data_IF_059208009184
#
_entry.id   IF_059208009184
#
_cell.length_a   1.000
_cell.length_b   1.000
_cell.length_c   1.000
_cell.angle_alpha   90.00
_cell.angle_beta   90.00
_cell.angle_gamma   90.00
#
_symmetry.space_group_name_H-M   'P 1'
#
loop_
_entity.id
_entity.type
_entity.pdbx_description
1 polymer ?
#
# COMPACT_ATOMS: atom_id res chain seq x y z
N UNK A 1 -26.39 57.24 3.62
CA UNK A 1 -28.05 57.77 3.53
C UNK A 1 -28.82 56.79 3.30
N UNK A 2 -29.13 56.75 4.93
CA UNK A 2 -30.62 56.65 5.62
C UNK A 2 -31.58 56.49 5.11
N UNK A 3 -32.85 55.91 5.12
CA UNK A 3 -34.33 55.31 5.06
C UNK A 3 -34.40 54.06 5.88
N UNK A 4 -34.41 54.54 7.55
CA UNK A 4 -36.07 54.60 7.74
C UNK A 4 -36.95 53.21 8.09
N UNK A 5 -37.02 52.60 8.97
CA UNK A 5 -37.53 51.33 9.57
C UNK A 5 -38.05 51.79 10.88
N UNK A 6 -38.18 52.86 11.45
CA UNK A 6 -38.50 53.16 12.22
C UNK A 6 -40.28 53.19 11.76
N UNK A 7 -41.53 52.74 12.51
CA UNK A 7 -41.70 52.63 13.85
C UNK A 7 -42.82 51.24 14.25
N UNK A 8 -42.67 51.48 15.70
CA UNK A 8 -44.56 51.76 16.02
C UNK A 8 -44.32 51.81 17.84
N UNK A 9 -43.99 52.89 18.44
CA UNK A 9 -44.71 53.31 19.54
C UNK A 9 -45.74 53.29 20.19
N UNK A 10 -46.08 52.24 21.16
CA UNK A 10 -47.33 51.97 21.19
C UNK A 10 -46.58 52.84 23.46
N UNK A 11 -47.27 54.14 23.53
CA UNK A 11 -47.10 54.90 24.66
C UNK A 11 -47.75 54.69 25.97
N UNK A 12 -48.72 53.47 25.76
CA UNK A 12 -49.34 52.65 27.19
C UNK A 12 -48.59 51.88 27.84
N UNK A 13 -47.30 51.49 27.62
CA UNK A 13 -46.47 50.39 28.45
C UNK A 13 -45.21 50.50 29.32
N UNK A 14 -45.55 52.18 29.91
CA UNK A 14 -44.21 52.30 30.67
C UNK A 14 -43.32 51.94 31.29
N UNK A 15 -42.99 50.54 31.67
CA UNK A 15 -42.14 49.48 32.50
C UNK A 15 -41.35 48.80 31.58
N UNK A 16 -41.06 48.64 30.47
CA UNK A 16 -40.03 47.69 29.82
C UNK A 16 -38.76 48.23 29.40
N UNK A 17 -37.92 47.24 29.83
CA UNK A 17 -36.33 47.42 29.98
C UNK A 17 -35.90 47.11 28.67
N UNK A 18 -35.35 47.71 27.69
CA UNK A 18 -35.22 47.47 26.60
C UNK A 18 -33.65 46.44 26.50
N UNK A 19 -33.77 45.02 26.46
CA UNK A 19 -32.16 44.69 26.32
C UNK A 19 -31.41 44.52 25.03
N UNK A 20 -30.67 46.06 24.75
CA UNK A 20 -29.92 45.44 23.30
C UNK A 20 -28.38 44.91 23.57
N UNK A 21 -28.45 44.04 22.46
CA UNK A 21 -27.51 42.75 22.58
C UNK A 21 -26.38 43.66 21.32
N UNK A 22 -25.19 43.78 22.04
CA UNK A 22 -24.22 44.48 21.54
C UNK A 22 -23.75 43.02 20.61
N UNK A 23 -24.19 43.03 19.56
CA UNK A 23 -23.71 41.52 18.44
C UNK A 23 -22.26 41.53 18.23
N UNK A 24 -21.32 42.92 18.08
CA UNK A 24 -20.18 42.25 18.13
C UNK A 24 -19.18 41.99 19.67
N UNK A 25 -19.44 42.50 19.99
CA UNK A 25 -19.43 42.52 21.69
C UNK A 25 -19.21 40.69 21.87
N UNK A 26 -20.42 40.36 21.45
CA UNK A 26 -20.92 39.05 21.77
C UNK A 26 -20.51 37.82 20.99
N UNK A 27 -20.08 38.52 19.78
CA UNK A 27 -19.64 37.17 18.78
C UNK A 27 -18.17 37.64 18.85
N UNK A 28 -17.35 38.46 19.60
CA UNK A 28 -15.78 38.45 20.14
C UNK A 28 -15.71 37.60 21.34
N UNK A 29 -16.06 38.09 21.94
CA UNK A 29 -16.22 37.38 23.59
C UNK A 29 -16.31 35.91 23.34
N UNK A 30 -17.22 35.52 22.20
CA UNK A 30 -17.65 33.79 21.66
C UNK A 30 -16.58 33.08 21.02
N UNK A 31 -15.62 33.86 20.04
CA UNK A 31 -14.86 33.72 19.33
C UNK A 31 -13.13 33.45 20.14
N UNK A 32 -13.11 34.40 20.64
CA UNK A 32 -11.98 34.01 22.06
C UNK A 32 -12.16 33.20 22.83
N UNK A 33 -13.34 32.26 23.19
CA UNK A 33 -13.45 31.35 24.09
C UNK A 33 -13.88 30.09 23.94
N UNK A 34 -14.52 29.70 22.55
CA UNK A 34 -14.88 28.56 21.80
C UNK A 34 -13.56 28.32 21.04
N UNK A 35 -12.96 28.56 21.37
CA UNK A 35 -11.10 28.79 20.06
C UNK A 35 -11.64 29.11 18.84
N UNK A 36 -10.71 29.73 18.23
CA UNK A 36 -10.63 29.77 16.78
C UNK A 36 -10.32 28.88 16.21
N UNK A 37 -11.11 27.30 16.27
CA UNK A 37 -11.14 26.51 15.46
C UNK A 37 -10.02 27.06 14.11
N UNK A 38 -8.89 26.49 13.66
CA UNK A 38 -7.78 27.18 12.50
C UNK A 38 -9.08 26.76 11.45
N UNK A 39 -9.71 27.33 10.54
CA UNK A 39 -9.93 27.08 9.32
C UNK A 39 -9.53 25.48 8.42
N UNK A 40 -10.04 25.17 8.71
CA UNK A 40 -9.15 23.34 8.37
C UNK A 40 -9.00 23.74 6.71
N UNK A 41 -8.49 24.01 6.14
CA UNK A 41 -7.96 23.97 4.92
C UNK A 41 -8.62 22.84 3.96
N UNK A 42 -9.73 22.41 3.57
CA UNK A 42 -9.84 21.39 2.88
C UNK A 42 -9.78 21.20 1.09
N UNK A 43 -8.98 22.16 1.10
CA UNK A 43 -8.19 22.20 -0.16
C UNK A 43 -7.06 21.16 -0.80
N UNK A 44 -6.53 21.21 0.77
CA UNK A 44 -5.63 20.24 1.00
C UNK A 44 -5.83 18.99 1.51
N UNK A 45 -6.83 18.92 1.42
CA UNK A 45 -7.36 17.34 2.25
C UNK A 45 -7.05 16.22 1.04
N UNK A 46 -6.09 15.45 0.77
CA UNK A 46 -6.05 14.12 0.43
C UNK A 46 -7.21 13.62 0.71
N UNK A 47 -8.32 13.35 -0.13
CA UNK A 47 -9.58 12.32 0.16
C UNK A 47 -8.91 11.27 -0.73
N UNK A 48 -8.95 10.25 0.74
CA UNK A 48 -8.81 8.63 0.57
C UNK A 48 -9.54 7.94 0.21
N UNK A 49 -10.25 7.24 -0.92
CA UNK A 49 -10.92 6.22 -0.52
C UNK A 49 -10.35 5.23 0.28
N UNK A 50 -10.83 4.84 1.24
CA UNK A 50 -10.01 3.18 1.83
C UNK A 50 -10.33 2.42 1.18
N UNK A 51 -9.01 1.54 1.39
CA UNK A 51 -8.34 0.14 0.83
C UNK A 51 -8.38 0.87 -1.14
N UNK A 52 -6.75 0.47 -0.79
CA UNK A 52 -5.99 0.62 -2.02
C UNK A 52 -5.62 1.52 -2.82
N UNK A 53 -5.70 2.29 -2.76
CA UNK A 53 -5.18 3.74 -3.33
C UNK A 53 -3.90 4.47 -2.73
N UNK A 54 -3.42 4.23 -2.03
CA UNK A 54 -2.05 4.38 -1.57
C UNK A 54 -1.06 3.85 -2.61
N UNK A 55 -0.87 2.73 -3.49
CA UNK A 55 -0.55 2.37 -3.78
C UNK A 55 0.56 3.35 -4.69
N UNK A 56 0.14 4.81 -5.55
CA UNK A 56 1.01 5.67 -5.77
C UNK A 56 1.69 6.48 -4.71
N UNK A 57 1.55 6.07 -3.50
CA UNK A 57 2.39 7.22 -2.46
C UNK A 57 3.11 5.90 -1.95
N UNK A 58 3.17 4.72 -2.12
CA UNK A 58 3.63 3.29 -1.21
C UNK A 58 5.22 2.79 -2.00
N UNK A 59 5.84 4.07 -3.09
CA UNK A 59 7.22 3.94 -3.77
C UNK A 59 7.67 4.88 -2.67
N UNK A 60 7.10 5.84 -2.29
CA UNK A 60 7.65 6.76 -0.78
C UNK A 60 7.69 5.67 0.35
N UNK A 61 6.85 5.37 0.51
CA UNK A 61 6.34 4.33 1.80
C UNK A 61 7.55 3.51 2.19
N UNK A 62 7.28 2.51 1.05
CA UNK A 62 8.79 1.66 1.20
C UNK A 62 9.86 2.19 1.64
N UNK A 63 10.63 2.95 0.18
CA UNK A 63 11.69 3.26 0.70
C UNK A 63 11.74 4.38 1.84
N UNK A 64 10.80 5.27 2.21
CA UNK A 64 10.65 5.73 4.01
C UNK A 64 11.39 4.78 4.71
N UNK A 65 10.61 4.33 5.31
CA UNK A 65 10.70 2.88 5.73
C UNK A 65 12.22 2.22 5.67
N UNK A 66 12.58 1.60 4.60
CA UNK A 66 13.88 1.38 4.31
C UNK A 66 14.97 2.45 5.23
N UNK A 67 15.16 3.69 4.53
CA UNK A 67 15.52 4.66 5.22
C UNK A 67 15.84 4.56 6.68
N UNK A 68 14.87 4.43 7.50
CA UNK A 68 14.66 4.85 8.98
C UNK A 68 14.61 3.39 9.19
N UNK A 69 14.37 2.31 8.67
CA UNK A 69 14.47 0.83 9.56
C UNK A 69 15.09 -0.20 9.11
N UNK A 70 16.40 -0.15 9.07
CA UNK A 70 16.97 -1.56 8.67
C UNK A 70 16.70 -3.20 8.11
N UNK A 71 15.82 -2.89 7.15
CA UNK A 71 15.04 -4.04 6.63
C UNK A 71 15.97 -5.71 6.48
N UNK A 72 15.55 -6.27 6.68
CA UNK A 72 16.51 -8.07 6.42
C UNK A 72 14.96 -9.00 6.06
N UNK A 73 15.92 -9.96 5.25
CA UNK A 73 15.27 -11.15 5.04
C UNK A 73 14.14 -12.19 5.88
N UNK A 74 13.30 -12.60 6.05
CA UNK A 74 12.77 -13.95 6.56
C UNK A 74 13.56 -14.62 6.62
N UNK A 75 13.92 -15.44 7.45
CA UNK A 75 14.15 -17.18 7.02
C UNK A 75 13.10 -18.26 6.46
N UNK A 76 13.94 -19.17 5.48
CA UNK A 76 12.90 -19.85 4.67
C UNK A 76 11.75 -20.55 5.35
N UNK A 77 12.03 -20.70 6.74
CA UNK A 77 11.63 -21.62 7.63
C UNK A 77 10.33 -20.59 8.27
N UNK A 78 10.74 -19.66 8.71
CA UNK A 78 9.48 -18.46 9.19
C UNK A 78 8.82 -18.34 8.21
N UNK A 79 9.12 -18.28 6.77
CA UNK A 79 8.26 -17.70 5.43
C UNK A 79 7.40 -18.67 5.57
N UNK A 80 7.99 -20.21 5.50
CA UNK A 80 6.59 -21.10 5.51
C UNK A 80 5.83 -21.28 6.65
N UNK A 81 6.21 -20.96 8.00
CA UNK A 81 5.59 -21.51 9.07
C UNK A 81 4.21 -20.42 8.58
N UNK A 82 4.72 -19.22 8.71
CA UNK A 82 3.90 -17.81 8.69
C UNK A 82 2.89 -18.23 7.29
N UNK A 83 3.00 -18.80 6.00
CA UNK A 83 2.57 -18.92 5.27
C UNK A 83 0.80 -19.81 5.06
N UNK A 84 1.45 -20.74 6.17
CA UNK A 84 0.96 -22.10 6.50
C UNK A 84 -0.45 -21.46 7.28
N UNK A 85 0.47 -20.35 8.19
CA UNK A 85 -1.27 -19.52 9.47
C UNK A 85 -1.60 -18.99 8.80
N UNK A 86 -1.39 -18.09 7.47
CA UNK A 86 -2.39 -17.33 6.73
C UNK A 86 -2.91 -18.15 5.62
N UNK A 87 -2.76 -19.03 5.46
CA UNK A 87 -3.59 -20.03 4.56
C UNK A 87 -4.60 -20.76 4.87
N UNK A 88 -4.39 -20.79 6.47
CA UNK A 88 -5.95 -21.75 7.63
C UNK A 88 -6.11 -20.47 7.82
N UNK A 89 -6.24 -18.86 7.46
CA UNK A 89 -6.91 -17.89 7.89
C UNK A 89 -7.56 -17.15 6.62
N UNK A 90 -9.32 -17.13 7.45
CA UNK A 90 -9.74 -16.12 6.67
C UNK A 90 -9.60 -15.41 5.53
N UNK A 91 -10.12 -15.48 3.85
CA UNK A 91 -9.56 -14.46 3.20
C UNK A 91 -10.15 -12.56 3.76
N UNK A 92 -10.84 -12.49 4.57
CA UNK A 92 -11.32 -11.14 4.85
C UNK A 92 -10.43 -11.04 6.26
N UNK A 93 -9.61 -12.09 6.78
CA UNK A 93 -9.17 -11.54 7.98
C UNK A 93 -7.92 -10.89 7.32
N UNK A 94 -7.10 -11.64 6.21
CA UNK A 94 -6.50 -11.58 5.80
C UNK A 94 -5.79 -10.15 5.21
N UNK A 95 -7.43 -9.89 4.44
CA UNK A 95 -7.68 -8.07 3.81
C UNK A 95 -7.67 -7.29 5.16
N UNK A 96 -8.30 -7.08 5.77
CA UNK A 96 -8.17 -6.52 7.37
C UNK A 96 -6.94 -6.42 8.05
N UNK A 97 -5.70 -7.57 7.82
CA UNK A 97 -4.64 -7.68 8.51
C UNK A 97 -3.61 -6.74 7.54
N UNK A 98 -3.87 -6.67 5.66
CA UNK A 98 -2.84 -6.01 5.11
C UNK A 98 -3.68 -4.13 5.37
N UNK A 99 -4.66 -3.98 5.25
CA UNK A 99 -5.11 -2.53 5.72
C UNK A 99 -4.82 -2.15 6.79
N UNK A 100 -4.58 -2.99 7.91
CA UNK A 100 -4.29 -2.43 9.26
C UNK A 100 -1.92 -2.34 9.41
N UNK A 101 -1.58 -2.97 8.43
CA UNK A 101 -0.44 -2.80 8.02
C UNK A 101 -0.23 -1.50 7.38
N UNK A 102 -0.88 -1.44 6.37
CA UNK A 102 -0.91 0.00 5.31
C UNK A 102 -0.96 1.15 6.70
N UNK A 103 -2.25 1.00 7.39
CA UNK A 103 -2.07 1.93 8.41
C UNK A 103 -1.10 2.54 9.14
N UNK A 104 -0.28 1.10 9.34
CA UNK A 104 1.21 0.87 10.68
C UNK A 104 1.87 1.64 9.77
N UNK A 105 2.19 1.50 8.61
CA UNK A 105 3.75 2.18 7.41
C UNK A 105 3.26 3.34 7.30
N UNK A 106 2.35 4.03 7.41
CA UNK A 106 1.89 5.31 7.18
C UNK A 106 3.11 5.84 8.63
N UNK A 107 2.46 5.31 9.98
CA UNK A 107 3.26 5.95 11.27
C UNK A 107 5.11 5.32 10.96
N UNK A 108 5.54 4.58 10.65
CA UNK A 108 6.82 3.89 10.42
C UNK A 108 7.38 4.75 9.16
N UNK A 109 6.96 5.73 8.28
CA UNK A 109 7.67 6.50 7.43
C UNK A 109 7.82 7.54 8.32
N UNK A 110 7.56 7.83 9.28
CA UNK A 110 8.70 8.85 9.88
C UNK A 110 9.11 8.71 11.04
N UNK A 111 9.33 7.35 11.61
CA UNK A 111 9.85 6.35 12.68
C UNK A 111 11.01 6.56 12.55
N UNK A 112 11.63 7.89 12.55
CA UNK A 112 13.38 8.21 12.76
C UNK A 112 14.06 7.07 14.43
N UNK A 113 15.49 6.28 13.88
CA UNK A 113 15.87 5.56 15.57
C UNK A 113 15.24 4.69 16.17
N UNK A 114 14.37 3.76 15.64
CA UNK A 114 13.65 2.94 16.50
C UNK A 114 14.83 1.79 16.51
N UNK A 115 14.68 0.89 17.31
CA UNK A 115 15.33 -0.39 17.57
C UNK A 115 14.61 -1.53 16.75
N UNK A 116 15.24 -1.70 15.86
CA UNK A 116 15.02 -2.85 14.52
C UNK A 116 14.58 -4.46 14.89
N UNK A 117 14.92 -4.13 16.15
CA UNK A 117 14.66 -5.71 17.41
C UNK A 117 13.46 -5.66 17.99
N UNK A 118 12.90 -4.31 18.29
CA UNK A 118 11.38 -4.34 18.52
C UNK A 118 10.35 -5.03 17.79
N UNK A 119 9.51 -5.36 18.64
CA UNK A 119 8.22 -6.13 17.55
C UNK A 119 7.08 -5.30 16.91
N UNK A 120 6.59 -5.64 16.04
CA UNK A 120 5.15 -4.89 15.61
C UNK A 120 4.18 -4.76 16.66
N UNK A 121 3.90 -5.32 17.70
CA UNK A 121 3.06 -5.07 18.60
C UNK A 121 3.41 -3.52 19.60
N UNK A 122 5.03 -3.73 19.90
CA UNK A 122 5.81 -2.96 20.78
C UNK A 122 5.65 -1.33 20.33
N UNK A 123 5.94 -1.59 18.77
CA UNK A 123 5.93 -0.07 18.09
C UNK A 123 4.76 0.42 17.91
N UNK A 124 3.72 -0.57 17.56
CA UNK A 124 2.27 -0.02 17.08
C UNK A 124 1.86 0.56 18.67
N UNK A 125 2.31 0.13 19.93
CA UNK A 125 1.38 0.30 21.35
C UNK A 125 2.57 1.90 21.45
N UNK A 126 3.41 2.26 20.70
CA UNK A 126 4.22 3.24 21.25
C UNK A 126 4.09 4.25 20.41
N UNK A 127 3.88 4.04 19.22
CA UNK A 127 3.37 5.15 17.77
C UNK A 127 1.88 5.09 17.49
N UNK A 128 1.09 4.00 17.72
CA UNK A 128 -0.40 4.78 17.61
C UNK A 128 -1.13 4.43 18.47
N UNK A 129 -1.79 6.32 19.07
CA UNK A 129 -2.59 6.14 20.27
C UNK A 129 -3.59 5.52 20.30
N UNK A 130 -4.89 5.31 18.79
CA UNK A 130 -5.82 4.84 18.87
C UNK A 130 -5.34 3.70 18.18
N UNK A 131 -5.76 2.15 18.44
CA UNK A 131 -5.40 0.94 18.11
C UNK A 131 -6.58 -0.04 17.75
N UNK A 132 -8.27 0.75 18.07
CA UNK A 132 -9.51 0.19 18.15
C UNK A 132 -9.98 -0.15 16.37
N UNK A 133 -9.05 0.57 15.66
CA UNK A 133 -9.59 0.34 13.91
C UNK A 133 -8.42 -0.94 13.91
N UNK A 134 -6.84 -1.59 14.30
CA UNK A 134 -6.71 -2.57 14.47
C UNK A 134 -6.76 -4.01 13.91
N UNK A 135 -6.60 -4.92 13.05
CA UNK A 135 -6.73 -6.05 13.01
C UNK A 135 -6.42 -6.97 14.42
N UNK A 136 -6.43 -7.79 14.98
CA UNK A 136 -6.33 -8.42 16.07
C UNK A 136 -5.15 -9.42 16.12
N UNK A 137 -4.23 -9.31 14.57
CA UNK A 137 -2.96 -10.11 14.69
C UNK A 137 -1.67 -9.22 14.58
N UNK A 138 -2.14 -7.94 14.76
CA UNK A 138 -1.03 -6.93 15.21
C UNK A 138 -0.88 -6.92 16.74
N UNK A 139 -2.07 -7.04 17.23
CA UNK A 139 -1.97 -6.31 19.18
C UNK A 139 -2.13 -7.51 19.69
N UNK A 140 -2.77 -9.28 19.40
CA UNK A 140 -2.81 -10.22 20.30
C UNK A 140 -1.34 -11.01 19.93
N UNK A 141 -0.94 -11.05 21.48
CA UNK A 141 0.76 -11.86 21.96
C UNK A 141 0.80 -12.91 21.30
N UNK A 142 -0.69 -13.39 21.38
CA UNK A 142 -0.83 -15.05 21.00
C UNK A 142 -0.75 -15.77 19.46
N UNK A 143 -0.71 -14.39 18.66
CA UNK A 143 -0.92 -14.10 16.88
C UNK A 143 0.64 -14.83 16.73
N UNK A 144 1.48 -14.83 15.90
CA UNK A 144 2.49 -15.22 15.20
C UNK A 144 3.03 -13.73 14.65
N UNK A 145 2.27 -12.91 14.12
CA UNK A 145 2.82 -11.64 13.42
C UNK A 145 3.28 -10.53 14.40
N UNK A 146 2.48 -10.97 15.87
CA UNK A 146 2.71 -9.95 16.59
C UNK A 146 3.89 -9.39 17.33
N UNK A 147 4.85 -10.43 17.23
CA UNK A 147 6.48 -11.18 17.65
C UNK A 147 6.95 -10.61 16.23
N UNK A 148 6.39 -10.09 15.59
CA UNK A 148 7.69 -9.84 14.35
C UNK A 148 8.58 -8.67 14.60
N UNK A 149 9.56 -8.95 14.19
CA UNK A 149 10.53 -7.56 14.84
C UNK A 149 10.80 -6.54 13.50
N UNK A 150 10.64 -5.36 13.40
CA UNK A 150 10.28 -4.42 12.90
C UNK A 150 11.48 -4.36 11.66
N UNK A 151 12.66 -5.03 12.15
CA UNK A 151 13.53 -5.11 10.14
C UNK A 151 12.70 -6.56 9.35
N UNK A 152 11.37 -7.25 9.77
CA UNK A 152 11.11 -8.26 8.59
C UNK A 152 9.52 -7.83 8.13
N UNK A 153 9.31 -6.25 8.57
CA UNK A 153 7.96 -5.88 8.59
C UNK A 153 7.53 -5.95 6.96
N UNK A 154 8.29 -5.19 5.95
CA UNK A 154 8.54 -4.72 4.73
C UNK A 154 8.37 -6.45 4.06
N UNK A 155 8.93 -8.01 4.53
CA UNK A 155 8.97 -9.07 4.11
C UNK A 155 7.71 -9.75 4.49
N UNK A 156 6.98 -9.31 5.79
CA UNK A 156 5.76 -9.96 6.04
C UNK A 156 4.68 -9.53 5.32
N UNK A 157 4.77 -8.04 5.01
CA UNK A 157 3.73 -7.14 4.22
C UNK A 157 3.89 -7.84 2.72
N UNK A 158 4.69 -7.64 1.72
CA UNK A 158 5.30 -8.69 1.04
C UNK A 158 4.48 -10.13 1.06
N UNK A 159 5.01 -11.20 2.14
CA UNK A 159 4.38 -12.52 2.21
C UNK A 159 2.68 -12.18 2.28
N UNK A 160 2.23 -11.42 2.23
CA UNK A 160 0.66 -11.01 2.51
C UNK A 160 0.26 -10.86 1.50
N UNK A 161 0.71 -9.57 0.50
CA UNK A 161 0.46 -9.37 -0.96
C UNK A 161 0.78 -11.00 -1.89
N UNK A 162 1.51 -11.98 -1.84
CA UNK A 162 1.61 -13.02 -2.69
C UNK A 162 0.62 -13.95 -2.17
N UNK A 163 -0.14 -13.92 -0.93
CA UNK A 163 -0.96 -14.70 -0.19
C UNK A 163 -2.48 -13.76 -1.30
N UNK A 164 -2.61 -12.99 -0.91
CA UNK A 164 -3.53 -12.38 -1.23
C UNK A 164 -3.84 -12.70 -2.81
N UNK A 165 -2.68 -12.43 -3.70
CA UNK A 165 -2.78 -12.61 -5.16
C UNK A 165 -2.97 -14.05 -5.54
N UNK A 166 -2.60 -15.10 -4.75
CA UNK A 166 -3.04 -16.45 -5.39
C UNK A 166 -4.15 -16.95 -4.87
N UNK A 167 -4.86 -16.31 -3.44
CA UNK A 167 -6.01 -16.98 -3.30
C UNK A 167 -7.16 -15.84 -3.66
N UNK A 168 -6.89 -15.10 -3.97
CA UNK A 168 -8.01 -13.83 -4.87
C UNK A 168 -7.86 -13.17 -6.16
N UNK A 169 -6.47 -12.45 -6.46
CA UNK A 169 -6.69 -11.90 -7.45
C UNK A 169 -6.18 -12.90 -9.05
N UNK A 170 -5.81 -14.22 -8.50
CA UNK A 170 -5.26 -14.74 -9.49
C UNK A 170 -6.26 -15.34 -10.17
N UNK A 171 -8.10 -15.80 -9.75
CA UNK A 171 -9.30 -16.02 -10.59
C UNK A 171 -9.71 -14.73 -11.31
N UNK A 172 -9.81 -13.13 -10.55
CA UNK A 172 -10.26 -11.73 -11.18
C UNK A 172 -9.58 -10.94 -11.92
N UNK A 173 -8.24 -11.56 -12.10
CA UNK A 173 -7.11 -10.68 -13.19
C UNK A 173 -6.80 -11.84 -14.20
N UNK A 174 -7.37 -12.86 -14.22
CA UNK A 174 -7.91 -14.09 -15.78
C UNK A 174 -8.95 -13.14 -16.33
N UNK A 175 -9.53 -12.07 -16.13
CA UNK A 175 -10.61 -11.28 -16.92
C UNK A 175 -10.15 -10.39 -17.74
N UNK A 176 -9.55 -9.29 -17.16
CA UNK A 176 -8.65 -8.24 -17.66
C UNK A 176 -7.56 -8.23 -18.24
N UNK A 177 -6.27 -9.52 -18.11
CA UNK A 177 -5.18 -9.57 -18.20
C UNK A 177 -4.88 -10.78 -19.45
N UNK A 178 -6.52 -11.35 -19.62
CA UNK A 178 -6.26 -12.90 -20.15
C UNK A 178 -7.38 -13.12 -20.98
N UNK A 179 -8.07 -11.71 -21.49
CA UNK A 179 -8.74 -12.13 -22.69
C UNK A 179 -8.23 -11.21 -23.69
N UNK A 180 -8.28 -11.86 -24.75
CA UNK A 180 -7.43 -10.92 -25.84
C UNK A 180 -5.83 -10.20 -25.89
N UNK A 181 -5.18 -10.49 -24.77
CA UNK A 181 -3.69 -10.19 -24.42
C UNK A 181 -2.82 -10.99 -25.73
N UNK A 182 -2.87 -12.15 -25.88
CA UNK A 182 -1.53 -12.94 -26.96
C UNK A 182 -3.16 -13.24 -28.08
N UNK A 183 -2.81 -13.31 -29.34
CA UNK A 183 -3.68 -13.91 -30.55
C UNK A 183 -3.31 -15.18 -30.64
N UNK A 184 -2.43 -15.91 -30.08
CA UNK A 184 -2.25 -17.39 -30.41
C UNK A 184 -1.00 -17.92 -29.65
N UNK A 185 -1.11 -19.00 -29.25
CA UNK A 185 -0.18 -19.62 -28.21
C UNK A 185 1.49 -19.60 -28.88
N UNK A 186 1.75 -19.33 -29.89
CA UNK A 186 3.30 -19.04 -30.44
C UNK A 186 3.70 -17.18 -29.96
N UNK A 187 2.61 -16.53 -30.42
CA UNK A 187 2.79 -15.51 -29.40
C UNK A 187 3.08 -15.79 -28.08
N UNK A 188 2.58 -15.95 -27.45
CA UNK A 188 2.55 -16.04 -26.10
C UNK A 188 3.92 -16.70 -25.29
N UNK A 189 4.12 -18.09 -26.27
CA UNK A 189 5.55 -18.39 -26.26
C UNK A 189 6.89 -17.97 -26.55
N UNK A 190 6.36 -16.99 -27.13
CA UNK A 190 7.38 -15.75 -27.72
C UNK A 190 7.31 -14.76 -26.65
N UNK A 191 6.58 -13.63 -26.29
CA UNK A 191 6.97 -13.19 -25.08
C UNK A 191 6.90 -13.94 -23.87
N UNK A 192 6.97 -14.96 -23.29
CA UNK A 192 7.61 -15.38 -22.05
C UNK A 192 8.97 -16.03 -22.28
N UNK A 193 9.23 -16.08 -23.79
CA UNK A 193 10.37 -16.66 -24.08
C UNK A 193 11.86 -15.67 -24.34
N UNK A 194 11.11 -14.18 -24.72
CA UNK A 194 12.09 -12.90 -24.20
C UNK A 194 11.77 -12.41 -23.12
N UNK A 195 10.71 -12.51 -22.17
CA UNK A 195 10.97 -12.24 -21.00
C UNK A 195 12.29 -13.22 -20.13
N UNK A 196 12.17 -14.69 -20.36
CA UNK A 196 13.37 -14.76 -19.61
C UNK A 196 14.73 -14.93 -20.39
N UNK A 197 14.69 -14.59 -21.67
CA UNK A 197 16.03 -14.48 -22.07
C UNK A 197 16.64 -13.14 -21.64
N UNK A 198 15.51 -11.63 -21.41
CA UNK A 198 16.05 -11.20 -21.17
C UNK A 198 16.17 -10.85 -19.34
N UNK A 199 15.93 -11.87 -18.65
CA UNK A 199 15.99 -12.15 -17.26
C UNK A 199 16.39 -12.60 -16.33
N UNK A 200 15.97 -13.65 -16.05
CA UNK A 200 16.91 -14.65 -14.91
C UNK A 200 17.73 -15.51 -15.95
N UNK A 201 17.84 -15.77 -17.02
CA UNK A 201 18.83 -16.49 -18.01
C UNK A 201 19.62 -15.18 -18.83
N UNK A 202 19.97 -14.30 -18.13
CA UNK A 202 21.04 -13.86 -18.41
C UNK A 202 22.33 -14.04 -18.08
N UNK A 203 23.88 -13.56 -18.36
CA UNK A 203 24.76 -14.52 -18.25
C UNK A 203 25.21 -13.69 -17.05
N UNK A 204 25.20 -12.23 -16.84
CA UNK A 204 26.03 -11.33 -16.10
C UNK A 204 24.81 -10.77 -14.96
N UNK A 205 23.99 -12.09 -13.92
CA UNK A 205 23.19 -10.84 -13.21
C UNK A 205 23.71 -11.73 -12.12
N UNK A 206 23.45 -11.15 -10.82
CA UNK A 206 23.18 -12.12 -9.75
C UNK A 206 22.73 -12.81 -9.74
N UNK A 207 23.26 -14.33 -8.89
CA UNK A 207 22.66 -15.64 -8.63
C UNK A 207 21.04 -15.58 -8.32
N UNK A 208 20.73 -14.94 -7.23
CA UNK A 208 19.52 -14.72 -6.86
C UNK A 208 18.72 -14.25 -7.99
N UNK A 209 19.02 -13.29 -8.79
CA UNK A 209 17.87 -12.74 -9.88
C UNK A 209 18.11 -14.15 -10.69
N UNK A 210 19.05 -14.62 -11.20
CA UNK A 210 18.75 -16.54 -11.58
C UNK A 210 17.80 -17.34 -11.02
N UNK A 211 16.76 -17.00 -10.12
CA UNK A 211 16.14 -18.12 -9.47
C UNK A 211 14.69 -17.50 -9.85
N UNK A 212 13.91 -18.56 -10.93
CA UNK A 212 12.64 -17.93 -10.89
C UNK A 212 11.63 -17.33 -9.73
N UNK A 213 11.78 -18.06 -8.85
CA UNK A 213 11.05 -17.67 -7.69
C UNK A 213 10.85 -16.12 -7.27
N UNK A 214 11.83 -15.56 -7.64
CA UNK A 214 12.06 -14.46 -7.56
C UNK A 214 11.46 -13.21 -8.34
N UNK A 215 11.12 -13.46 -9.36
CA UNK A 215 10.49 -13.23 -10.62
C UNK A 215 8.78 -13.52 -10.25
N UNK A 216 8.67 -14.55 -10.05
CA UNK A 216 7.41 -14.91 -9.53
C UNK A 216 6.57 -14.08 -8.27
N UNK A 217 7.44 -13.36 -7.55
CA UNK A 217 7.40 -12.70 -6.72
C UNK A 217 6.77 -11.31 -6.95
N UNK A 218 8.28 -11.00 -7.78
CA UNK A 218 8.21 -9.25 -8.17
C UNK A 218 6.55 -8.97 -9.70
N UNK A 219 6.52 -10.33 -10.20
CA UNK A 219 5.44 -10.14 -11.42
C UNK A 219 3.95 -9.62 -10.43
N UNK A 220 4.05 -10.93 -8.60
CA UNK A 220 2.53 -10.95 -8.26
C UNK A 220 2.32 -9.72 -7.52
N UNK A 221 3.99 -9.04 -6.85
CA UNK A 221 3.55 -7.48 -6.89
C UNK A 221 3.26 -6.32 -7.93
N UNK A 222 3.61 -6.74 -8.97
CA UNK A 222 3.66 -5.99 -9.88
C UNK A 222 2.14 -5.88 -10.28
N UNK A 223 1.42 -7.09 -10.44
CA UNK A 223 0.15 -7.29 -10.57
C UNK A 223 -0.68 -6.08 -9.36
N UNK A 224 -0.51 -6.61 -8.52
CA UNK A 224 -1.11 -5.91 -7.00
C UNK A 224 -0.91 -4.65 -7.06
N UNK A 225 -0.03 -3.99 -6.77
CA UNK A 225 0.09 -2.59 -6.48
C UNK A 225 0.50 -1.44 -7.80
N UNK A 226 0.34 -2.41 -9.32
CA UNK A 226 0.56 -1.22 -10.27
C UNK A 226 -0.56 -1.81 -11.35
N UNK A 227 -1.32 -3.04 -11.72
CA UNK A 227 -2.23 -3.27 -12.52
C UNK A 227 -3.46 -3.28 -11.69
N UNK A 228 -4.08 -3.17 -10.70
CA UNK A 228 -4.83 -2.76 -10.23
C UNK A 228 -5.06 -1.40 -9.61
N UNK A 229 -4.19 -0.41 -10.31
CA UNK A 229 -4.38 0.90 -9.64
C UNK A 229 -4.84 1.60 -11.07
N UNK A 230 -5.45 1.06 -12.45
CA UNK A 230 -5.93 1.59 -13.47
C UNK A 230 -5.17 2.35 -14.20
N UNK A 231 -4.25 1.63 -14.76
CA UNK A 231 -2.75 2.12 -15.44
C UNK A 231 -3.25 2.23 -17.12
N UNK A 232 -2.43 2.23 -17.94
CA UNK A 232 -2.48 1.97 -19.34
C UNK A 232 -1.67 0.88 -19.28
N UNK A 233 -2.00 -0.24 -20.15
CA UNK A 233 -1.30 -1.62 -20.10
C UNK A 233 -0.64 -1.20 -21.21
N UNK A 234 -0.69 -0.93 -21.93
CA UNK A 234 0.06 -0.80 -23.44
C UNK A 234 1.54 -0.45 -23.58
N UNK A 235 2.21 -0.34 -22.25
CA UNK A 235 3.42 0.65 -22.10
C UNK A 235 3.98 -0.40 -21.63
N UNK A 236 5.79 -0.42 -22.01
CA UNK A 236 6.74 -1.53 -21.67
C UNK A 236 6.74 -1.96 -20.30
N UNK A 237 6.84 -3.24 -19.96
CA UNK A 237 7.08 -3.73 -18.54
C UNK A 237 8.58 -3.00 -17.92
N UNK A 238 9.49 -2.82 -18.47
CA UNK A 238 10.61 -2.16 -18.11
C UNK A 238 10.65 -1.20 -17.36
N UNK A 239 9.52 -0.15 -17.79
CA UNK A 239 9.15 1.03 -16.71
C UNK A 239 9.09 0.85 -15.15
N UNK A 240 8.22 -0.45 -14.86
CA UNK A 240 7.75 -0.58 -13.65
C UNK A 240 8.62 -1.60 -12.84
N UNK A 241 9.44 -1.92 -13.52
CA UNK A 241 10.33 -3.43 -13.41
C UNK A 241 11.51 -2.42 -12.51
N UNK A 242 11.35 -1.62 -13.16
CA UNK A 242 12.95 -0.10 -12.06
C UNK A 242 12.24 0.38 -11.38
N UNK A 243 10.79 -0.07 -10.80
CA UNK A 243 10.53 0.46 -9.43
C UNK A 243 11.18 -0.14 -7.99
N UNK A 244 11.52 0.55 -7.24
CA UNK A 244 12.44 -0.12 -6.47
C UNK A 244 11.45 -0.72 -5.35
N UNK A 245 10.09 -0.67 -4.93
CA UNK A 245 9.21 -0.78 -4.23
C UNK A 245 9.26 -2.83 -4.47
N UNK A 246 8.98 -2.93 -5.55
CA UNK A 246 8.56 -4.45 -6.23
C UNK A 246 10.08 -5.15 -6.14
N UNK A 247 11.26 -4.86 -5.12
CA UNK A 247 12.72 -5.69 -5.15
C UNK A 247 12.61 -5.60 -3.37
N UNK A 248 13.24 -6.48 -3.08
CA UNK A 248 13.44 -6.64 -1.96
C UNK A 248 15.27 -5.43 -1.92
N UNK A 249 15.42 -5.06 -0.99
CA UNK A 249 16.47 -4.02 -0.47
C UNK A 249 17.89 -4.21 -1.05
N UNK A 250 18.29 -5.70 -0.76
CA UNK A 250 19.46 -5.88 -1.87
C UNK A 250 19.52 -6.31 -3.06
N UNK A 251 18.45 -6.67 -3.75
CA UNK A 251 18.29 -6.64 -5.04
C UNK A 251 17.93 -5.32 -5.75
N UNK A 252 17.83 -4.35 -5.29
CA UNK A 252 17.69 -3.02 -6.19
C UNK A 252 18.76 -2.02 -6.68
N UNK A 253 19.96 -2.56 -5.99
CA UNK A 253 21.40 -2.17 -6.84
C UNK A 253 21.64 -2.58 -8.12
N UNK A 254 21.11 -4.15 -8.43
CA UNK A 254 21.15 -4.81 -9.67
C UNK A 254 20.06 -4.13 -10.71
N UNK A 255 19.57 -3.17 -10.64
CA UNK A 255 18.21 -3.22 -11.74
C UNK A 255 18.49 -2.91 -12.73
N UNK A 256 19.56 -1.81 -12.68
CA UNK A 256 21.06 -1.77 -14.19
C UNK A 256 20.96 -2.70 -14.91
N UNK A 257 20.86 -3.94 -14.86
CA UNK A 257 21.32 -5.34 -15.28
C UNK A 257 20.39 -5.62 -15.95
N UNK A 258 18.57 -5.53 -15.83
CA UNK A 258 17.75 -5.80 -16.07
C UNK A 258 16.92 -5.16 -17.36
N UNK A 259 16.99 -5.44 -18.82
CA UNK A 259 16.47 -4.79 -19.69
C UNK A 259 16.10 -5.74 -20.26
N UNK A 260 14.60 -5.69 -20.13
CA UNK A 260 13.08 -6.24 -20.84
C UNK A 260 12.93 -5.88 -22.07
N UNK A 261 12.88 -5.83 -23.59
CA UNK A 261 12.48 -5.45 -24.89
C UNK A 261 10.96 -4.72 -24.27
N UNK A 262 11.18 -4.09 -25.32
CA UNK A 262 9.91 -2.92 -25.41
C UNK A 262 8.48 -3.31 -25.72
N UNK A 263 8.58 -4.88 -26.65
CA UNK A 263 7.32 -5.33 -26.97
C UNK A 263 6.92 -6.35 -25.92
N UNK A 264 7.46 -6.53 -24.82
CA UNK A 264 6.85 -7.10 -23.05
C UNK A 264 6.62 -5.94 -22.57
N UNK A 265 5.08 -6.02 -22.81
CA UNK A 265 4.09 -5.01 -22.49
C UNK A 265 3.53 -5.16 -21.17
N UNK A 266 2.82 -4.91 -19.76
CA UNK A 266 1.98 -4.89 -19.01
C UNK A 266 0.83 -5.26 -18.99
N UNK A 267 0.55 -5.67 -19.76
CA UNK A 267 -0.91 -6.30 -20.20
C UNK A 267 -0.49 -7.84 -20.65
N UNK A 268 1.14 -8.01 -20.55
CA UNK A 268 1.70 -9.41 -20.85
C UNK A 268 2.13 -9.98 -19.33
N UNK A 269 1.92 -9.22 -18.08
CA UNK A 269 2.53 -9.72 -16.74
C UNK A 269 1.87 -10.69 -15.92
N UNK A 270 0.67 -11.62 -16.26
CA UNK A 270 -0.19 -12.56 -16.19
C UNK A 270 0.22 -13.42 -16.70
N UNK A 271 0.41 -13.79 -18.42
CA UNK A 271 0.85 -15.05 -19.10
C UNK A 271 2.28 -14.62 -18.89
N UNK A 272 2.73 -13.68 -18.69
CA UNK A 272 4.34 -14.46 -18.06
C UNK A 272 4.53 -15.02 -16.61
N UNK A 273 3.57 -14.49 -16.35
CA UNK A 273 3.77 -15.23 -14.85
C UNK A 273 3.03 -17.12 -14.71
N UNK A 274 2.44 -17.25 -15.65
CA UNK A 274 1.62 -18.80 -15.73
C UNK A 274 2.54 -19.50 -16.44
N UNK A 275 3.28 -18.78 -17.67
CA UNK A 275 4.47 -19.46 -18.01
C UNK A 275 5.74 -19.96 -16.97
N UNK A 276 6.02 -18.95 -16.09
CA UNK A 276 7.31 -19.20 -15.82
C UNK A 276 6.56 -20.22 -14.92
N UNK A 277 5.78 -19.91 -13.91
CA UNK A 277 4.54 -21.47 -12.82
C UNK A 277 5.27 -22.69 -13.21
N UNK A 278 4.75 -22.82 -14.71
CA UNK A 278 4.57 -23.80 -15.40
C UNK A 278 5.67 -24.75 -15.73
N UNK A 279 6.43 -23.64 -16.49
CA UNK A 279 7.94 -23.92 -16.33
C UNK A 279 9.08 -24.35 -15.10
N UNK A 280 8.21 -23.66 -13.63
CA UNK A 280 9.13 -24.21 -12.59
C UNK A 280 8.71 -25.53 -12.20
N UNK A 281 7.04 -25.77 -12.75
CA UNK A 281 6.74 -27.11 -12.13
C UNK A 281 7.33 -28.18 -12.64
N UNK A 282 7.80 -28.20 -13.97
CA UNK A 282 7.93 -28.92 -14.65
C UNK A 282 9.65 -29.40 -14.39
N UNK A 283 10.66 -29.13 -13.72
CA UNK A 283 11.87 -28.68 -13.41
C UNK A 283 11.74 -29.52 -11.75
N UNK A 284 10.83 -29.92 -11.52
CA UNK A 284 10.51 -30.95 -9.76
C UNK A 284 10.16 -32.11 -10.51
#
# INVERSE_FOLDING_TARGET
LREENGYIINYEYGKTKEVIYDYDEIEARLCNRINRIRSIDTANFNYFNYQFELYHQDISIFNDIRRNIKQEQLSTDEKVKLQQYLRNTKLDDVRQFLGSLDYVFTYYRHATGRPTTSTLKESVKALIHNTSHLHSYILNEKQPFANIQLKYVINLYELIEELVFDEVMKNYVKQELTTDVCVNEEEKENIIGQFIRSTYMLDNIPQQLKDPRVWLSVLKRLIIRVITANIDLNVPMQIYIERTDLWNEDLTQYLDLINITDNVLVRHTYVILEGIEAKSTQNY
#
